data_IF_552293291418
#
_entry.id   IF_552293291418
#
_cell.length_a   1.000
_cell.length_b   1.000
_cell.length_c   1.000
_cell.angle_alpha   90.00
_cell.angle_beta   90.00
_cell.angle_gamma   90.00
#
_symmetry.space_group_name_H-M   'P 1'
#
loop_
_entity.id
_entity.type
_entity.pdbx_description
1 polymer ?
#
# COMPACT_ATOMS: atom_id res chain seq x y z
N UNK A 1 9.43 16.86 2.11
CA UNK A 1 9.14 17.15 3.30
C UNK A 1 7.87 17.76 3.54
N UNK A 2 7.16 18.99 2.54
CA UNK A 2 5.80 19.14 2.83
C UNK A 2 4.77 18.92 2.69
N UNK A 3 5.21 17.31 1.59
CA UNK A 3 4.16 16.50 1.85
C UNK A 3 3.87 15.67 2.46
N UNK A 4 4.63 15.05 3.43
CA UNK A 4 4.25 14.91 4.56
C UNK A 4 3.19 15.39 6.22
N UNK A 5 4.62 16.30 6.01
CA UNK A 5 3.84 17.40 7.12
C UNK A 5 2.47 17.88 6.62
N UNK A 6 2.18 17.52 5.70
CA UNK A 6 0.59 18.59 4.91
C UNK A 6 -0.30 16.89 5.15
N UNK A 7 0.31 16.07 4.41
CA UNK A 7 -0.59 14.83 4.86
C UNK A 7 -1.07 14.49 6.66
N UNK A 8 0.48 14.41 7.05
CA UNK A 8 -0.33 14.58 8.58
C UNK A 8 -1.11 14.99 9.22
N UNK A 9 -1.34 16.40 8.71
CA UNK A 9 -2.41 16.77 9.54
C UNK A 9 -3.76 17.12 8.85
N UNK A 10 -3.77 16.64 7.43
CA UNK A 10 -5.10 16.21 7.06
C UNK A 10 -5.62 14.80 6.94
N UNK A 11 -4.93 13.71 7.60
CA UNK A 11 -4.84 12.28 7.48
C UNK A 11 -6.43 12.10 8.30
N UNK A 12 -6.48 12.19 9.36
CA UNK A 12 -7.75 11.82 10.64
C UNK A 12 -8.95 13.09 9.88
N UNK A 13 -8.81 13.85 9.13
CA UNK A 13 -10.05 14.65 8.45
C UNK A 13 -11.08 14.05 7.29
N UNK A 14 -10.93 12.13 7.31
CA UNK A 14 -11.43 11.68 6.14
C UNK A 14 -11.74 10.33 6.78
N UNK A 15 -12.55 9.81 6.63
CA UNK A 15 -13.45 8.57 6.82
C UNK A 15 -12.32 7.27 6.38
N UNK A 16 -12.11 7.77 4.66
CA UNK A 16 -11.73 6.60 4.30
C UNK A 16 -10.05 7.11 3.29
N UNK A 17 -9.01 6.61 3.48
CA UNK A 17 -8.09 6.81 2.45
C UNK A 17 -7.64 5.89 1.60
N UNK A 18 -7.75 5.66 0.17
CA UNK A 18 -8.07 4.66 -0.55
C UNK A 18 -6.15 5.61 -1.15
N UNK A 19 -5.30 4.62 -1.26
CA UNK A 19 -4.14 4.51 -1.66
C UNK A 19 -4.50 3.28 -3.26
N UNK A 20 -3.42 3.84 -4.29
CA UNK A 20 -3.03 3.16 -5.39
C UNK A 20 -1.82 2.76 -5.85
N UNK A 21 -1.43 1.42 -5.71
CA UNK A 21 0.21 0.89 -5.47
C UNK A 21 0.36 0.80 -7.23
N UNK A 22 1.27 1.14 -7.55
CA UNK A 22 2.48 0.67 -7.10
C UNK A 22 3.30 1.94 -6.31
N UNK A 23 3.18 2.96 -6.00
CA UNK A 23 3.90 4.22 -5.78
C UNK A 23 4.40 4.26 -4.09
N UNK A 24 5.57 4.22 -4.56
CA UNK A 24 6.43 3.89 -2.75
C UNK A 24 6.12 4.74 -2.14
N UNK A 25 6.29 6.19 -2.42
CA UNK A 25 6.32 7.28 -1.69
C UNK A 25 4.96 7.69 -0.88
N UNK A 26 4.21 6.53 -0.97
CA UNK A 26 2.61 6.40 -0.29
C UNK A 26 2.81 5.90 0.75
N UNK A 27 3.88 4.44 0.74
CA UNK A 27 4.38 3.46 1.59
C UNK A 27 4.47 4.12 3.23
N UNK A 28 5.69 4.92 2.31
CA UNK A 28 6.35 6.11 3.48
C UNK A 28 5.27 7.10 4.25
N UNK A 29 4.66 7.98 3.54
CA UNK A 29 3.00 8.89 4.18
C UNK A 29 2.65 7.95 5.51
N UNK A 30 1.68 6.32 4.51
CA UNK A 30 1.42 5.95 5.64
C UNK A 30 1.62 5.38 6.74
N UNK A 31 2.64 5.03 6.60
CA UNK A 31 4.04 4.30 7.93
C UNK A 31 4.02 5.89 8.62
N UNK A 32 4.48 7.06 8.17
CA UNK A 32 5.33 8.07 9.01
C UNK A 32 3.75 9.09 9.63
N UNK A 33 2.88 8.98 9.23
CA UNK A 33 1.85 9.28 9.31
C UNK A 33 0.65 8.67 10.49
N UNK A 34 0.40 7.77 10.27
CA UNK A 34 -0.30 6.37 11.02
C UNK A 34 -1.87 7.34 11.33
N UNK A 35 -2.37 6.82 9.66
CA UNK A 35 -4.23 7.39 9.85
C UNK A 35 -5.11 6.73 10.71
N UNK A 36 -5.73 7.20 11.41
CA UNK A 36 -7.00 6.63 11.76
C UNK A 36 -8.47 6.40 11.05
N UNK A 37 -7.98 7.08 10.06
CA UNK A 37 -9.26 6.73 8.87
C UNK A 37 -8.94 4.92 8.62
N UNK A 38 -9.79 4.48 8.25
CA UNK A 38 -10.30 3.36 7.54
C UNK A 38 -8.98 3.20 5.89
N UNK A 39 -8.42 2.52 5.80
CA UNK A 39 -7.22 2.70 4.66
C UNK A 39 -7.38 1.23 3.81
N UNK A 40 -7.75 1.77 2.43
CA UNK A 40 -7.36 0.97 1.31
C UNK A 40 -6.08 0.86 0.17
N UNK A 41 -5.84 -0.37 -0.12
CA UNK A 41 -5.51 -0.35 -1.26
C UNK A 41 -5.50 -0.51 -2.17
N UNK A 42 -5.72 0.09 -3.57
CA UNK A 42 -6.31 -0.58 -5.21
C UNK A 42 -4.64 -1.32 -5.30
N UNK A 43 -4.68 -1.79 -5.67
CA UNK A 43 -2.91 -3.08 -6.44
C UNK A 43 -3.59 -3.00 -7.58
N UNK A 44 -2.80 -2.22 -8.16
CA UNK A 44 -3.19 -2.06 -9.85
C UNK A 44 -2.28 -2.98 -10.65
N UNK A 45 -0.90 -3.33 -9.90
CA UNK A 45 0.51 -4.08 -10.62
C UNK A 45 1.48 -4.31 -9.58
N UNK A 46 2.30 -5.74 -9.40
CA UNK A 46 3.83 -6.19 -9.17
C UNK A 46 5.17 -4.93 -9.63
N UNK A 47 5.86 -4.45 -8.58
CA UNK A 47 7.01 -3.93 -9.05
C UNK A 47 7.92 -5.34 -9.89
N UNK A 48 8.01 -5.28 -11.05
CA UNK A 48 8.79 -6.63 -11.79
C UNK A 48 10.32 -5.80 -12.18
N UNK A 49 10.12 -4.63 -13.02
CA UNK A 49 11.54 -4.24 -13.66
C UNK A 49 13.11 -3.96 -12.53
N UNK A 50 12.55 -3.55 -11.59
CA UNK A 50 13.85 -3.19 -10.39
C UNK A 50 14.42 -3.83 -9.06
N UNK A 51 14.33 -5.41 -9.73
CA UNK A 51 14.87 -6.59 -8.72
C UNK A 51 15.58 -6.26 -7.92
N UNK A 52 16.93 -5.26 -7.67
CA UNK A 52 17.69 -4.93 -6.91
C UNK A 52 17.42 -3.99 -5.63
N UNK A 53 16.54 -3.30 -6.22
CA UNK A 53 15.56 -1.97 -5.58
C UNK A 53 14.49 -2.61 -4.89
N UNK A 54 14.24 -3.26 -5.32
CA UNK A 54 13.04 -4.38 -4.90
C UNK A 54 13.44 -4.96 -3.45
N UNK A 55 14.46 -5.68 -2.98
CA UNK A 55 15.15 -5.89 -1.98
C UNK A 55 15.22 -4.99 -0.74
N UNK A 56 15.26 -4.03 -0.96
CA UNK A 56 15.89 -2.46 -0.45
C UNK A 56 14.50 -2.20 -0.11
N UNK A 57 13.25 -1.93 -0.86
CA UNK A 57 12.23 -1.22 -0.84
C UNK A 57 11.21 -3.08 0.05
N UNK A 58 11.37 -3.71 -0.37
CA UNK A 58 10.28 -4.74 -0.14
C UNK A 58 10.23 -4.70 1.56
N UNK A 59 11.42 -4.97 3.15
CA UNK A 59 10.70 -4.45 3.88
C UNK A 59 9.73 -3.31 3.93
N UNK A 60 10.18 -1.69 3.33
CA UNK A 60 8.71 -0.92 3.37
C UNK A 60 7.55 -1.43 2.85
N UNK A 61 7.54 -2.00 2.05
CA UNK A 61 6.26 -2.72 1.29
C UNK A 61 5.35 -3.45 1.82
N UNK A 62 6.26 -4.80 2.48
CA UNK A 62 5.45 -5.64 3.35
C UNK A 62 4.82 -4.97 4.66
N UNK A 63 5.50 -3.85 5.09
CA UNK A 63 5.12 -2.95 6.47
C UNK A 63 3.79 -2.34 5.90
N UNK A 64 3.29 -1.69 5.10
CA UNK A 64 2.44 -0.68 4.56
C UNK A 64 1.46 -1.98 3.99
N UNK A 65 1.63 -2.66 3.54
CA UNK A 65 0.90 -4.09 2.58
C UNK A 65 0.00 -4.61 3.87
N UNK A 66 0.90 -4.71 5.59
CA UNK A 66 0.56 -5.10 6.60
C UNK A 66 -0.10 -4.76 7.58
N UNK A 67 0.03 -2.96 7.35
CA UNK A 67 -1.11 -1.85 8.31
C UNK A 67 -2.08 -1.29 7.61
N UNK A 68 -2.27 -1.33 6.26
CA UNK A 68 -3.24 -1.29 5.64
C UNK A 68 -4.82 -1.92 6.00
N UNK A 69 -6.14 -1.98 5.84
CA UNK A 69 -6.84 -2.41 5.81
C UNK A 69 -7.67 -3.32 5.22
N UNK A 70 -7.86 -2.68 4.11
CA UNK A 70 -8.30 -4.06 2.94
C UNK A 70 -6.96 -3.50 1.83
N UNK A 71 -7.01 -4.29 1.22
CA UNK A 71 -6.41 -4.28 -0.02
C UNK A 71 -7.43 -5.40 -1.17
N UNK A 72 -7.79 -3.96 -2.45
CA UNK A 72 -8.53 -4.92 -3.81
C UNK A 72 -7.51 -5.16 -4.71
N UNK A 73 -7.42 -6.11 -5.49
CA UNK A 73 -6.72 -6.23 -6.62
C UNK A 73 -7.70 -6.05 -7.81
N UNK A 74 -7.20 -6.01 -8.96
CA UNK A 74 -7.57 -5.88 -10.15
C UNK A 74 -8.46 -7.01 -10.89
N UNK A 75 -8.00 -8.38 -10.42
CA UNK A 75 -8.83 -9.62 -10.68
C UNK A 75 -8.31 -10.28 -10.11
N UNK A 76 -9.47 -11.36 -9.97
CA UNK A 76 -9.38 -12.92 -8.75
C UNK A 76 -7.59 -13.70 -9.83
N UNK A 77 -7.77 -13.79 -10.84
CA UNK A 77 -6.50 -14.22 -11.61
C UNK A 77 -5.29 -13.45 -11.08
N UNK A 78 -4.91 -12.36 -10.99
CA UNK A 78 -4.13 -11.65 -10.71
C UNK A 78 -3.55 -11.81 -9.43
N UNK A 79 -4.49 -11.83 -8.31
CA UNK A 79 -4.21 -12.45 -7.00
C UNK A 79 -3.66 -14.01 -7.28
N UNK A 80 -3.48 -14.72 -7.98
CA UNK A 80 -3.85 -16.03 -8.34
C UNK A 80 -2.37 -16.03 -8.49
N UNK A 81 -1.95 -15.22 -9.22
CA UNK A 81 -0.05 -14.91 -10.32
C UNK A 81 0.67 -14.22 -9.47
N UNK A 82 0.45 -13.38 -8.69
CA UNK A 82 1.03 -11.78 -7.69
C UNK A 82 1.94 -12.70 -7.14
N UNK A 83 3.39 -12.72 -7.27
CA UNK A 83 4.24 -13.11 -6.05
C UNK A 83 3.57 -12.05 -4.90
N UNK A 84 3.84 -11.32 -5.15
CA UNK A 84 3.17 -10.35 -3.83
C UNK A 84 1.81 -10.38 -2.78
N UNK A 85 0.87 -10.79 -3.57
CA UNK A 85 -0.39 -10.71 -2.96
C UNK A 85 -0.33 -12.33 -2.50
N UNK A 86 0.30 -13.08 -2.78
CA UNK A 86 0.15 -14.59 -2.15
C UNK A 86 0.76 -14.76 -0.76
N UNK A 87 1.38 -13.76 -0.30
CA UNK A 87 1.97 -13.35 1.18
C UNK A 87 0.93 -12.93 2.02
N UNK A 88 0.02 -12.17 1.16
CA UNK A 88 -0.90 -11.34 1.71
C UNK A 88 -1.93 -12.06 2.15
N UNK A 89 -2.44 -11.30 3.45
CA UNK A 89 -4.50 -12.33 3.31
C UNK A 89 -5.42 -11.27 2.51
N UNK A 90 -5.40 -11.07 1.73
CA UNK A 90 -6.00 -10.40 1.28
C UNK A 90 -7.63 -10.68 1.72
N UNK A 91 -8.27 -9.20 1.90
CA UNK A 91 -9.77 -9.38 2.01
C UNK A 91 -10.75 -9.74 0.70
N UNK A 92 -10.90 -10.62 0.49
CA UNK A 92 -12.17 -11.50 -0.84
C UNK A 92 -13.00 -10.69 -0.78
N UNK A 93 -13.86 -10.13 -1.50
CA UNK A 93 -15.47 -9.38 -1.58
C UNK A 93 -16.12 -10.67 -2.84
#
# INVERSE_FOLDING_TARGET
MKALKRFKQIKDDYDIINYHFPFPFMDMLHLSARPDARTVVTYHSDIVKQKRLMKLYQPLQERFLASVDCIVASSPNYVASSQTLKNIRIKRW
#
